data_IF_694757086434
#
_entry.id   IF_694757086434
#
_cell.length_a   1.000
_cell.length_b   1.000
_cell.length_c   1.000
_cell.angle_alpha   90.00
_cell.angle_beta   90.00
_cell.angle_gamma   90.00
#
_symmetry.space_group_name_H-M   'P 1'
#
loop_
_entity.id
_entity.type
_entity.pdbx_description
1 polymer ?
#
# COMPACT_ATOMS: atom_id res chain seq x y z
N UNK A 1 1.52 0.68 -25.38
CA UNK A 1 0.17 0.81 -24.70
C UNK A 1 0.56 1.38 -23.49
N UNK A 2 -0.33 2.25 -24.15
CA UNK A 2 -1.03 3.49 -23.34
C UNK A 2 -1.88 2.89 -22.08
N UNK A 3 -1.79 4.00 -20.71
CA UNK A 3 -3.01 3.11 -19.56
C UNK A 3 -4.38 3.33 -20.18
N UNK A 4 -4.90 2.58 -20.69
CA UNK A 4 -6.27 2.57 -20.69
C UNK A 4 -7.21 2.54 -19.20
N UNK A 5 -7.59 4.04 -19.09
CA UNK A 5 -8.27 4.00 -17.28
C UNK A 5 -9.46 3.03 -17.42
N UNK A 6 -10.34 2.91 -18.51
CA UNK A 6 -11.51 2.03 -18.34
C UNK A 6 -11.35 0.72 -18.44
N UNK A 7 -10.31 0.20 -18.55
CA UNK A 7 -9.67 -1.59 -18.77
C UNK A 7 -9.24 -2.34 -17.84
N UNK A 8 -8.50 -1.35 -16.70
CA UNK A 8 -7.60 -1.66 -15.54
C UNK A 8 -8.47 -1.35 -14.50
N UNK A 9 -8.22 -2.08 -13.40
CA UNK A 9 -8.95 -1.80 -12.06
C UNK A 9 -7.58 -1.05 -10.91
N UNK A 10 -8.47 -0.09 -10.38
CA UNK A 10 -7.55 1.20 -10.16
C UNK A 10 -6.42 0.21 -8.90
N UNK A 11 -6.99 -0.70 -7.97
CA UNK A 11 -6.21 -1.43 -7.03
C UNK A 11 -5.24 -2.08 -7.50
N UNK A 12 -5.23 -3.02 -8.75
CA UNK A 12 -4.51 -3.72 -9.47
C UNK A 12 -3.37 -2.64 -10.23
N UNK A 13 -3.66 -1.34 -10.51
CA UNK A 13 -3.14 -0.32 -11.22
C UNK A 13 -2.15 0.30 -10.49
N UNK A 14 -2.79 -0.12 -9.13
CA UNK A 14 -2.04 1.12 -7.79
C UNK A 14 -0.68 -0.08 -7.49
N UNK A 15 -1.07 -1.23 -7.50
CA UNK A 15 -0.49 -2.47 -6.71
C UNK A 15 0.87 -2.40 -8.01
N UNK A 16 0.71 -2.45 -9.42
CA UNK A 16 1.65 -2.34 -10.54
C UNK A 16 2.55 -1.41 -10.00
N UNK A 17 1.75 -0.31 -10.02
CA UNK A 17 3.05 0.85 -9.64
C UNK A 17 3.73 0.80 -8.74
N UNK A 18 3.59 0.51 -7.65
CA UNK A 18 4.12 0.52 -6.55
C UNK A 18 4.93 -0.83 -6.20
N UNK A 19 4.86 -1.88 -7.11
CA UNK A 19 5.62 -3.23 -7.31
C UNK A 19 7.16 -2.54 -7.52
N UNK A 20 8.17 -3.23 -7.66
CA UNK A 20 9.71 -3.67 -7.96
C UNK A 20 9.65 -2.81 -8.74
N UNK A 21 8.75 -3.57 -10.11
CA UNK A 21 8.95 -3.15 -11.57
C UNK A 21 8.54 -2.27 -11.92
N UNK A 22 7.34 -1.77 -11.32
CA UNK A 22 6.82 -0.18 -11.36
C UNK A 22 7.54 0.78 -11.01
N UNK A 23 8.55 1.30 -9.84
CA UNK A 23 9.35 1.31 -9.22
C UNK A 23 10.88 1.32 -10.08
N UNK A 24 11.42 0.21 -10.84
CA UNK A 24 12.40 0.33 -11.74
C UNK A 24 12.12 1.17 -12.88
N UNK A 25 10.87 1.12 -13.16
CA UNK A 25 10.28 1.99 -15.05
C UNK A 25 10.45 3.67 -14.22
N UNK A 26 9.63 3.91 -13.81
CA UNK A 26 9.90 5.32 -12.90
C UNK A 26 11.70 5.53 -12.10
N UNK A 27 12.35 5.19 -12.02
CA UNK A 27 13.78 5.37 -11.14
C UNK A 27 14.72 5.38 -13.09
N UNK A 28 14.25 4.86 -13.68
CA UNK A 28 15.00 4.19 -15.24
C UNK A 28 14.36 5.62 -15.94
N UNK A 29 12.98 5.72 -16.17
CA UNK A 29 12.15 7.21 -16.68
C UNK A 29 13.05 8.25 -16.08
N UNK A 30 13.46 8.22 -14.52
CA UNK A 30 13.99 9.54 -13.87
C UNK A 30 15.04 9.94 -13.87
N UNK A 31 15.89 9.49 -14.38
CA UNK A 31 17.59 9.78 -14.93
C UNK A 31 18.54 9.94 -13.97
N UNK A 32 18.61 9.19 -12.88
CA UNK A 32 19.67 8.82 -11.82
C UNK A 32 20.03 10.55 -11.17
N UNK A 33 18.55 11.16 -10.75
CA UNK A 33 19.09 12.37 -10.11
C UNK A 33 18.46 12.11 -8.69
N UNK A 34 18.67 12.54 -8.05
CA UNK A 34 18.30 12.60 -6.53
C UNK A 34 16.81 13.01 -6.08
N UNK A 35 17.11 14.66 -7.41
CA UNK A 35 15.15 14.50 -7.26
C UNK A 35 14.57 14.37 -8.42
N UNK A 36 13.95 13.21 -8.47
CA UNK A 36 12.99 12.71 -9.86
C UNK A 36 11.73 13.49 -9.91
N UNK A 37 12.44 14.12 -10.90
CA UNK A 37 10.59 15.07 -11.57
C UNK A 37 9.82 14.23 -11.95
N UNK A 38 9.22 13.20 -11.91
CA UNK A 38 7.90 12.78 -12.94
C UNK A 38 6.76 12.94 -13.72
N UNK A 39 6.90 13.65 -14.49
CA UNK A 39 6.25 14.06 -15.42
C UNK A 39 4.86 13.53 -15.40
N UNK A 40 3.67 13.72 -15.79
CA UNK A 40 2.50 13.65 -15.78
C UNK A 40 2.29 12.44 -17.36
N UNK A 41 3.35 13.01 -18.40
CA UNK A 41 3.74 12.45 -19.45
C UNK A 41 4.07 10.81 -19.44
N UNK A 42 5.43 10.54 -18.66
CA UNK A 42 5.95 9.55 -18.30
C UNK A 42 5.13 8.67 -17.27
N UNK A 43 4.17 8.96 -16.32
CA UNK A 43 3.47 8.44 -15.92
C UNK A 43 2.54 7.43 -17.07
N UNK A 44 2.02 8.41 -17.77
CA UNK A 44 1.12 7.72 -18.78
C UNK A 44 1.96 6.68 -20.53
N UNK A 45 3.44 6.43 -19.88
CA UNK A 45 4.57 5.55 -20.59
C UNK A 45 4.61 4.70 -19.77
N UNK A 46 4.26 4.56 -18.67
CA UNK A 46 4.64 2.95 -17.82
C UNK A 46 3.33 2.04 -18.57
N UNK A 47 4.47 0.87 -18.60
CA UNK A 47 4.22 -0.63 -18.90
C UNK A 47 3.48 -1.38 -17.92
N UNK A 48 2.37 -1.42 -17.90
CA UNK A 48 1.10 -2.37 -17.24
C UNK A 48 0.96 -3.28 -17.90
N UNK A 49 1.37 -4.54 -17.21
CA UNK A 49 0.63 -6.34 -17.86
C UNK A 49 -0.72 -6.00 -18.11
N UNK A 50 -1.29 -6.05 -18.90
CA UNK A 50 -2.82 -6.27 -19.61
C UNK A 50 -2.90 -7.28 -19.32
N UNK A 51 -3.81 -7.68 -18.15
CA UNK A 51 -4.27 -8.78 -17.36
C UNK A 51 -5.67 -8.68 -18.14
N UNK A 52 -6.25 -10.15 -18.32
CA UNK A 52 -7.61 -9.50 -17.87
C UNK A 52 -8.69 -9.90 -16.87
N UNK A 53 -9.75 -9.04 -16.78
CA UNK A 53 -10.55 -8.80 -15.64
C UNK A 53 -10.79 -9.15 -14.55
N UNK A 54 -11.12 -10.71 -14.86
CA UNK A 54 -10.85 -11.38 -13.79
C UNK A 54 -9.45 -11.73 -12.68
N UNK A 55 -8.93 -12.05 -13.73
CA UNK A 55 -7.34 -11.71 -13.01
C UNK A 55 -7.46 -10.71 -12.21
N UNK A 56 -7.09 -9.42 -12.64
CA UNK A 56 -6.99 -8.18 -11.85
C UNK A 56 -8.26 -8.19 -10.88
N UNK A 57 -9.29 -8.65 -11.06
CA UNK A 57 -10.50 -8.23 -9.56
C UNK A 57 -9.89 -9.19 -8.57
N UNK A 58 -9.28 -10.68 -8.84
CA UNK A 58 -8.94 -11.25 -7.97
C UNK A 58 -7.77 -10.96 -7.15
N UNK A 59 -6.49 -10.43 -8.02
CA UNK A 59 -5.77 -9.41 -7.48
C UNK A 59 -6.17 -8.61 -6.44
N UNK A 60 -6.78 -7.69 -6.45
CA UNK A 60 -7.41 -6.44 -6.29
C UNK A 60 -8.10 -7.13 -5.31
N UNK A 61 -8.94 -8.23 -4.91
CA UNK A 61 -9.34 -8.45 -4.10
C UNK A 61 -8.14 -9.13 -2.53
N UNK A 62 -7.35 -9.59 -3.08
CA UNK A 62 -6.38 -10.21 -2.34
C UNK A 62 -4.98 -9.25 -1.38
N UNK A 63 -5.21 -7.62 -2.39
CA UNK A 63 -4.14 -6.92 -2.25
C UNK A 63 -5.27 -5.82 -1.04
N UNK A 64 -6.39 -5.75 -1.42
CA UNK A 64 -7.67 -5.25 -0.12
C UNK A 64 -7.28 -5.99 1.26
N UNK A 65 -7.39 -7.29 1.18
CA UNK A 65 -7.69 -8.46 2.57
C UNK A 65 -5.94 -8.15 3.01
N UNK A 66 -4.84 -8.34 1.99
CA UNK A 66 -3.60 -7.95 3.11
C UNK A 66 -3.34 -6.25 3.43
N UNK A 67 -4.35 -5.37 2.99
CA UNK A 67 -3.70 -3.99 3.73
C UNK A 67 -4.74 -3.82 4.96
N UNK A 68 -5.94 -5.03 5.07
CA UNK A 68 -7.16 -4.81 6.05
C UNK A 68 -6.21 -5.53 6.77
N UNK A 69 -5.48 -7.32 6.87
CA UNK A 69 -4.98 -7.86 7.63
C UNK A 69 -3.72 -6.73 8.49
N UNK A 70 -3.08 -6.31 7.45
CA UNK A 70 -1.91 -5.32 8.07
C UNK A 70 -2.20 -4.45 9.00
N UNK A 71 -3.53 -3.58 8.92
CA UNK A 71 -3.97 -2.67 9.68
C UNK A 71 -4.52 -2.69 10.96
N UNK A 72 -5.14 -4.28 10.90
CA UNK A 72 -5.68 -5.22 12.36
C UNK A 72 -4.48 -5.60 13.05
N UNK A 73 -3.17 -6.14 12.22
CA UNK A 73 -2.06 -6.45 13.02
C UNK A 73 -1.43 -4.88 13.63
N UNK A 74 -1.23 -4.03 13.08
CA UNK A 74 -0.66 -3.16 14.06
C UNK A 74 -1.51 -2.34 15.35
N UNK A 75 -2.68 -2.34 14.59
CA UNK A 75 -3.66 -1.84 15.63
C UNK A 75 -3.66 -2.83 17.34
N UNK A 76 -3.63 -4.30 16.93
CA UNK A 76 -3.54 -5.19 17.98
C UNK A 76 -2.10 -5.06 18.93
N UNK A 77 -1.31 -4.83 17.97
CA UNK A 77 0.34 -4.32 18.44
C UNK A 77 0.73 -3.37 19.09
N UNK A 78 -0.09 -2.73 18.91
CA UNK A 78 -0.27 -0.69 19.67
C UNK A 78 -1.05 -0.98 20.64
N UNK A 79 -2.42 -2.27 20.76
CA UNK A 79 -3.28 -2.06 21.67
C UNK A 79 -2.17 -2.77 23.09
N UNK A 80 -1.47 -4.07 22.42
CA UNK A 80 -0.63 -4.44 23.56
C UNK A 80 0.55 -4.05 24.06
N UNK A 81 1.24 -3.15 23.41
CA UNK A 81 2.28 -1.92 23.81
C UNK A 81 1.95 -1.21 24.57
N UNK A 82 0.98 -0.45 24.43
CA UNK A 82 0.02 0.57 25.19
C UNK A 82 -0.17 -0.02 26.65
N UNK A 83 -1.11 -1.62 27.03
CA UNK A 83 -0.96 -2.40 27.89
C UNK A 83 0.44 -2.32 28.58
N UNK A 84 1.06 -2.90 27.75
CA UNK A 84 2.71 -3.19 28.40
C UNK A 84 2.79 -1.84 29.22
N UNK A 85 3.12 -0.40 28.70
CA UNK A 85 3.38 0.91 28.91
C UNK A 85 2.45 1.41 30.37
N UNK A 86 1.47 0.92 30.48
CA UNK A 86 0.30 1.06 31.24
C UNK A 86 0.56 0.45 32.99
N UNK A 87 1.08 -0.99 32.05
CA UNK A 87 1.43 -1.84 33.86
C UNK A 87 2.71 -0.98 34.00
N UNK A 88 3.66 -0.54 33.12
CA UNK A 88 5.00 -0.49 33.52
C UNK A 88 5.48 1.09 34.25
N UNK A 89 4.41 1.50 33.58
CA UNK A 89 4.09 3.09 34.26
C UNK A 89 3.57 3.24 35.67
N UNK A 90 2.92 2.41 36.30
CA UNK A 90 1.83 2.19 36.95
C UNK A 90 0.77 2.97 36.83
N UNK A 91 0.00 2.89 35.84
CA UNK A 91 -0.99 3.78 35.38
C UNK A 91 -2.41 2.10 36.16
N UNK A 92 -1.90 1.15 36.53
CA UNK A 92 -3.05 0.16 37.07
C UNK A 92 -3.88 0.71 37.58
N UNK A 93 -5.38 0.64 36.92
CA UNK A 93 -6.54 0.14 37.58
C UNK A 93 -7.38 1.39 39.04
N UNK A 94 -7.29 2.55 38.68
CA UNK A 94 -8.54 3.40 39.55
C UNK A 94 -9.18 2.35 39.87
N UNK A 95 -9.18 0.99 40.41
CA UNK A 95 -10.47 1.16 41.09
C UNK A 95 -11.59 2.08 41.13
N UNK A 96 -12.46 1.79 40.59
CA UNK A 96 -13.69 2.30 41.31
C UNK A 96 -14.21 2.23 42.90
N UNK A 97 -14.03 3.02 43.47
CA UNK A 97 -14.12 3.45 44.78
C UNK A 97 -15.35 2.92 45.44
N UNK A 98 -15.99 2.67 46.42
CA UNK A 98 -17.40 2.51 47.16
C UNK A 98 -18.04 1.17 46.67
#
# INVERSE_FOLDING_TARGET
LMIDETAIDKEYLALCINSAIGKLQIERDGGGSVITHWKPEQVKRLKIPALDARTQKEIASLVQQSHEARRKARQLLGEAKRKVEDLVEGKGIKGEGC
#
